data_IF_895976394062
#
_entry.id   IF_895976394062
#
_cell.length_a   1.000
_cell.length_b   1.000
_cell.length_c   1.000
_cell.angle_alpha   90.00
_cell.angle_beta   90.00
_cell.angle_gamma   90.00
#
_symmetry.space_group_name_H-M   'P 1'
#
loop_
_entity.id
_entity.type
_entity.pdbx_description
1 polymer ?
#
# COMPACT_ATOMS: atom_id res chain seq x y z
N UNK A 1 -26.88 46.40 -28.70
CA UNK A 1 -25.62 45.42 -29.71
C UNK A 1 -26.33 44.28 -29.13
N UNK A 2 -26.50 43.24 -29.85
CA UNK A 2 -27.37 41.74 -29.61
C UNK A 2 -26.70 40.94 -29.00
N UNK A 3 -27.25 39.87 -28.14
CA UNK A 3 -26.96 39.11 -27.67
C UNK A 3 -26.34 37.83 -28.29
N UNK A 4 -25.38 37.01 -28.71
CA UNK A 4 -25.13 35.53 -29.39
C UNK A 4 -25.43 34.80 -28.47
N UNK A 5 -26.35 33.58 -28.60
CA UNK A 5 -26.06 32.49 -27.06
C UNK A 5 -26.23 31.41 -28.03
N UNK A 6 -25.03 30.62 -28.24
CA UNK A 6 -24.40 29.40 -28.65
C UNK A 6 -25.61 28.22 -28.01
N UNK A 7 -25.88 27.36 -29.01
CA UNK A 7 -26.70 26.47 -28.37
C UNK A 7 -26.06 24.79 -28.52
N UNK A 8 -25.93 24.10 -27.33
CA UNK A 8 -25.04 22.70 -27.21
C UNK A 8 -26.40 22.05 -28.44
N UNK A 9 -25.34 21.04 -29.33
CA UNK A 9 -25.27 20.33 -30.20
C UNK A 9 -26.13 19.26 -29.62
N UNK A 10 -27.11 18.35 -29.89
CA UNK A 10 -27.41 17.13 -29.38
C UNK A 10 -26.95 16.01 -30.46
N UNK A 11 -26.44 15.14 -29.50
CA UNK A 11 -25.88 13.96 -30.19
C UNK A 11 -27.12 12.31 -30.14
N UNK A 12 -27.39 12.40 -31.36
CA UNK A 12 -28.31 11.73 -31.65
C UNK A 12 -27.09 10.09 -31.50
N UNK A 13 -28.40 9.38 -30.63
CA UNK A 13 -27.70 7.34 -30.56
C UNK A 13 -28.48 7.04 -31.21
N UNK A 14 -27.26 6.36 -32.28
CA UNK A 14 -27.87 5.75 -33.22
C UNK A 14 -27.83 4.16 -32.59
N UNK A 15 -28.84 3.48 -32.91
CA UNK A 15 -28.86 2.48 -32.84
C UNK A 15 -28.18 1.39 -33.59
N UNK A 16 -27.39 0.55 -33.16
CA UNK A 16 -26.54 0.33 -34.67
C UNK A 16 -27.79 -1.66 -34.33
N UNK A 17 -28.30 -1.93 -35.27
CA UNK A 17 -28.85 -3.11 -35.26
C UNK A 17 -27.67 -3.90 -36.13
N UNK A 18 -27.14 -5.28 -35.56
CA UNK A 18 -26.40 -5.98 -36.12
C UNK A 18 -27.39 -7.20 -36.79
N UNK A 19 -27.27 -7.33 -37.71
CA UNK A 19 -27.92 -8.43 -38.97
C UNK A 19 -26.88 -9.01 -39.05
N UNK A 20 -26.62 -10.76 -37.93
CA UNK A 20 -25.70 -11.43 -39.15
C UNK A 20 -25.77 -12.23 -40.15
N UNK A 21 -25.37 -12.16 -41.75
CA UNK A 21 -25.88 -12.56 -42.77
C UNK A 21 -24.64 -13.51 -42.44
N UNK A 22 -24.89 -15.13 -42.21
CA UNK A 22 -24.42 -16.10 -42.21
C UNK A 22 -22.93 -16.25 -43.31
N UNK A 23 -22.30 -17.19 -43.12
CA UNK A 23 -20.99 -17.36 -44.11
C UNK A 23 -20.75 -18.74 -43.33
N UNK A 24 -19.90 -19.58 -44.29
CA UNK A 24 -19.76 -20.67 -43.75
C UNK A 24 -18.26 -20.99 -43.45
N UNK A 25 -17.72 -22.17 -42.56
CA UNK A 25 -15.85 -22.75 -42.15
C UNK A 25 -15.01 -21.36 -42.08
N UNK A 26 -15.17 -20.81 -41.42
CA UNK A 26 -13.90 -20.28 -40.55
C UNK A 26 -13.70 -20.69 -38.58
N UNK A 27 -13.72 -22.26 -38.57
CA UNK A 27 -13.62 -22.43 -37.25
C UNK A 27 -12.69 -22.52 -36.27
N UNK A 28 -11.38 -21.74 -37.07
CA UNK A 28 -10.15 -21.23 -35.89
C UNK A 28 -10.31 -19.94 -35.56
N UNK A 29 -10.71 -19.20 -36.13
CA UNK A 29 -11.17 -17.40 -36.38
C UNK A 29 -12.23 -17.33 -34.95
N UNK A 30 -13.24 -18.24 -34.94
CA UNK A 30 -14.32 -17.98 -33.97
C UNK A 30 -13.92 -18.79 -32.74
N UNK A 31 -12.62 -19.15 -32.30
CA UNK A 31 -12.72 -19.64 -30.83
C UNK A 31 -11.64 -18.65 -30.25
N UNK A 32 -10.87 -18.01 -31.41
CA UNK A 32 -9.55 -16.48 -30.82
C UNK A 32 -10.61 -15.71 -30.34
N UNK A 33 -11.87 -15.25 -31.15
CA UNK A 33 -12.55 -14.18 -30.54
C UNK A 33 -13.35 -14.33 -29.21
N UNK A 34 -14.04 -16.06 -28.95
CA UNK A 34 -14.62 -16.30 -27.66
C UNK A 34 -13.78 -16.22 -26.81
N UNK A 35 -12.34 -16.40 -26.78
CA UNK A 35 -11.39 -16.15 -25.52
C UNK A 35 -11.60 -14.59 -25.09
N UNK A 36 -10.96 -13.91 -26.09
CA UNK A 36 -11.10 -12.23 -26.54
C UNK A 36 -12.43 -11.67 -25.73
N UNK A 37 -13.50 -12.04 -26.38
CA UNK A 37 -14.76 -11.58 -25.55
C UNK A 37 -15.05 -11.74 -23.97
N UNK A 38 -14.60 -13.29 -23.83
CA UNK A 38 -14.69 -13.81 -22.79
C UNK A 38 -13.93 -12.56 -21.66
N UNK A 39 -12.49 -12.41 -22.13
CA UNK A 39 -11.57 -11.92 -21.04
C UNK A 39 -12.16 -10.46 -21.25
N UNK A 40 -12.55 -9.71 -22.23
CA UNK A 40 -12.70 -8.45 -22.24
C UNK A 40 -14.25 -8.16 -21.29
N UNK A 41 -15.46 -9.12 -21.59
CA UNK A 41 -16.42 -9.36 -20.61
C UNK A 41 -15.80 -9.43 -18.94
N UNK A 42 -14.96 -10.19 -18.80
CA UNK A 42 -13.97 -10.19 -17.21
C UNK A 42 -13.39 -9.40 -16.38
N UNK A 43 -13.12 -8.39 -17.49
CA UNK A 43 -12.41 -7.02 -17.40
C UNK A 43 -13.39 -5.84 -17.33
N UNK A 44 -14.81 -5.88 -17.57
CA UNK A 44 -15.86 -5.38 -17.21
C UNK A 44 -16.48 -5.56 -16.11
N UNK A 45 -16.49 -6.63 -15.63
CA UNK A 45 -17.03 -7.32 -14.20
C UNK A 45 -16.51 -6.59 -13.35
N UNK A 46 -15.03 -7.17 -13.43
CA UNK A 46 -13.73 -6.07 -12.37
C UNK A 46 -13.99 -4.55 -12.36
N UNK A 47 -14.42 -4.28 -13.76
CA UNK A 47 -14.39 -2.47 -13.52
C UNK A 47 -15.68 -2.18 -12.78
N UNK A 48 -16.50 -3.33 -12.92
CA UNK A 48 -17.97 -2.91 -12.19
C UNK A 48 -17.74 -3.35 -10.61
N UNK A 49 -16.66 -4.55 -10.50
CA UNK A 49 -16.64 -4.51 -9.01
C UNK A 49 -16.09 -3.73 -8.42
N UNK A 50 -14.98 -3.01 -8.66
CA UNK A 50 -14.41 -1.85 -8.20
C UNK A 50 -15.13 -0.42 -8.21
N UNK A 51 -16.06 -0.30 -9.26
CA UNK A 51 -17.21 1.09 -8.86
C UNK A 51 -17.99 1.00 -7.99
N UNK A 52 -18.93 -0.89 -7.93
CA UNK A 52 -19.57 -0.52 -6.49
C UNK A 52 -19.11 -0.70 -5.34
N UNK A 53 -17.60 -1.15 -4.92
CA UNK A 53 -16.48 -1.10 -3.78
C UNK A 53 -16.51 0.46 -3.20
N UNK A 54 -16.18 1.11 -4.61
CA UNK A 54 -16.13 2.66 -4.49
C UNK A 54 -17.47 3.29 -3.94
N UNK A 55 -18.69 3.25 -4.52
CA UNK A 55 -19.77 3.46 -4.01
C UNK A 55 -20.06 3.32 -2.58
N UNK A 56 -19.80 1.98 -2.30
CA UNK A 56 -19.53 1.61 -0.78
C UNK A 56 -19.07 2.66 -0.09
N UNK A 57 -17.51 2.42 -0.25
CA UNK A 57 -16.85 3.10 0.73
C UNK A 57 -17.19 4.91 0.78
N UNK A 58 -17.93 5.32 -0.22
CA UNK A 58 -18.44 6.71 -0.40
C UNK A 58 -20.22 6.78 0.43
N UNK A 59 -20.56 5.76 0.36
CA UNK A 59 -22.25 5.68 1.09
C UNK A 59 -22.01 6.10 2.74
N UNK A 60 -23.43 6.19 2.62
CA UNK A 60 -23.96 7.11 4.38
C UNK A 60 -24.35 5.49 5.47
N UNK A 61 -23.43 4.49 5.03
CA UNK A 61 -23.55 3.62 5.86
C UNK A 61 -22.45 3.69 7.12
N UNK A 62 -22.79 2.97 8.37
CA UNK A 62 -21.95 3.11 9.31
C UNK A 62 -20.56 2.24 9.27
N UNK A 63 -20.65 1.50 8.40
CA UNK A 63 -18.56 0.57 7.96
C UNK A 63 -18.07 1.72 7.13
N UNK A 64 -19.26 2.35 6.47
CA UNK A 64 -18.29 3.06 5.45
C UNK A 64 -18.09 4.26 5.89
N UNK A 65 -18.49 5.28 7.04
CA UNK A 65 -18.06 6.32 7.38
C UNK A 65 -16.66 5.47 8.67
N UNK A 66 -16.67 4.56 9.09
CA UNK A 66 -15.98 3.69 9.56
C UNK A 66 -14.64 3.67 9.12
N UNK A 67 -14.85 3.01 7.89
CA UNK A 67 -13.76 2.70 6.88
C UNK A 67 -12.95 4.21 6.36
N UNK A 68 -13.27 5.26 6.41
CA UNK A 68 -13.09 7.16 5.94
C UNK A 68 -13.21 7.34 7.26
N UNK A 69 -13.37 7.34 8.41
CA UNK A 69 -12.30 7.52 9.93
C UNK A 69 -11.21 7.06 10.10
N UNK A 70 -11.33 5.56 9.79
CA UNK A 70 -9.80 4.97 9.71
C UNK A 70 -8.63 5.36 8.56
N UNK A 71 -9.33 5.94 7.55
CA UNK A 71 -8.15 6.44 6.11
C UNK A 71 -7.92 8.18 7.26
N UNK A 72 -8.90 8.56 7.21
CA UNK A 72 -8.34 9.95 8.02
C UNK A 72 -7.39 9.94 9.20
N UNK A 73 -8.09 8.88 10.12
CA UNK A 73 -7.08 8.67 11.59
C UNK A 73 -5.62 8.36 10.79
N UNK A 74 -5.38 7.64 9.91
CA UNK A 74 -4.25 7.24 9.54
C UNK A 74 -3.24 8.36 8.54
N UNK A 75 -3.93 9.97 8.08
CA UNK A 75 -3.22 10.75 7.63
C UNK A 75 -3.44 11.03 5.70
N UNK A 76 -4.59 10.64 5.72
CA UNK A 76 -5.32 10.16 4.12
C UNK A 76 -6.13 11.81 4.00
N UNK A 77 -6.06 12.35 3.12
CA UNK A 77 -7.00 13.16 2.57
C UNK A 77 -8.21 13.03 2.06
N UNK A 78 -9.32 12.65 2.85
CA UNK A 78 -11.11 11.90 2.12
C UNK A 78 -10.96 12.45 0.72
N UNK A 79 -10.63 14.06 0.51
CA UNK A 79 -11.38 15.04 -0.90
C UNK A 79 -10.16 14.00 -2.13
N UNK A 80 -9.37 13.46 -1.42
CA UNK A 80 -8.17 12.62 -2.30
C UNK A 80 -8.61 11.40 -2.82
N UNK A 81 -8.99 10.90 -1.17
CA UNK A 81 -9.46 9.56 -1.36
C UNK A 81 -10.20 8.71 -2.58
N UNK A 82 -11.34 9.71 -2.65
CA UNK A 82 -11.86 9.71 -3.55
C UNK A 82 -11.46 9.71 -5.13
N UNK A 83 -10.13 9.72 -5.32
CA UNK A 83 -9.62 9.54 -6.65
C UNK A 83 -8.58 8.10 -6.58
N UNK A 84 -8.35 7.59 -5.41
CA UNK A 84 -7.39 6.56 -5.03
C UNK A 84 -8.32 5.83 -5.55
N UNK A 85 -8.20 4.61 -6.68
CA UNK A 85 -8.70 2.84 -6.65
C UNK A 85 -8.81 1.75 -5.25
N UNK A 86 -9.88 2.98 -4.41
CA UNK A 86 -9.91 2.23 -2.98
C UNK A 86 -11.15 1.94 -3.07
N UNK A 87 -12.02 1.06 -2.38
CA UNK A 87 -13.14 0.67 -2.12
C UNK A 87 -13.33 -0.13 -0.84
N UNK A 88 -14.86 -0.20 -0.52
CA UNK A 88 -15.05 -1.03 1.01
C UNK A 88 -15.72 -2.04 0.32
N UNK A 89 -15.74 -3.35 0.64
CA UNK A 89 -16.52 -4.37 -0.31
C UNK A 89 -17.37 -4.62 0.51
N UNK A 90 -18.57 -4.60 -0.11
CA UNK A 90 -19.92 -4.49 0.28
C UNK A 90 -19.96 -6.65 0.66
N UNK A 91 -21.30 -6.63 1.31
CA UNK A 91 -21.63 -8.37 1.36
C UNK A 91 -22.23 -8.55 0.24
N UNK A 92 -21.89 -10.16 0.20
CA UNK A 92 -21.62 -10.82 -1.53
C UNK A 92 -22.91 -10.85 -1.95
N UNK A 93 -24.07 -10.80 -1.06
CA UNK A 93 -25.59 -10.79 -2.27
C UNK A 93 -25.63 -9.85 -2.47
N UNK A 94 -25.77 -8.64 -1.86
CA UNK A 94 -25.48 -7.15 -2.23
C UNK A 94 -24.91 -7.11 -3.69
N UNK A 95 -23.05 -7.41 -3.70
CA UNK A 95 -22.06 -7.46 -4.82
C UNK A 95 -23.02 -8.54 -6.28
N UNK A 96 -23.47 -9.59 -5.66
CA UNK A 96 -24.48 -10.49 -6.74
C UNK A 96 -25.57 -9.69 -7.27
N UNK A 97 -25.88 -8.56 -6.55
CA UNK A 97 -27.27 -8.22 -6.82
C UNK A 97 -26.99 -7.51 -8.36
N UNK A 98 -25.77 -6.46 -7.53
CA UNK A 98 -25.46 -5.63 -8.68
C UNK A 98 -24.79 -5.70 -9.57
N UNK A 99 -24.04 -6.95 -9.73
CA UNK A 99 -23.65 -7.49 -11.15
C UNK A 99 -24.79 -7.90 -12.04
N UNK A 100 -26.06 -8.42 -11.09
CA UNK A 100 -26.80 -8.70 -12.09
C UNK A 100 -27.83 -7.97 -12.34
N UNK A 101 -28.25 -6.93 -11.94
CA UNK A 101 -28.86 -5.97 -12.32
C UNK A 101 -28.06 -5.23 -13.41
N UNK A 102 -26.60 -5.52 -13.18
CA UNK A 102 -26.38 -4.85 -14.94
C UNK A 102 -25.89 -5.54 -16.07
N UNK A 103 -26.50 -6.89 -15.70
CA UNK A 103 -26.86 -7.63 -17.12
C UNK A 103 -25.17 -8.53 -16.70
N UNK A 104 -24.12 -8.69 -15.86
CA UNK A 104 -23.19 -9.41 -15.87
C UNK A 104 -23.42 -10.86 -15.32
N UNK A 105 -23.44 -11.50 -16.33
CA UNK A 105 -23.58 -13.48 -16.04
C UNK A 105 -23.04 -13.80 -14.86
N UNK A 106 -23.45 -14.58 -14.80
CA UNK A 106 -23.08 -15.18 -13.03
C UNK A 106 -21.71 -16.03 -13.94
N UNK A 107 -21.50 -17.04 -14.65
CA UNK A 107 -20.35 -17.28 -15.26
C UNK A 107 -19.02 -16.65 -15.61
N UNK A 108 -19.52 -15.09 -15.51
CA UNK A 108 -18.19 -14.06 -15.99
C UNK A 108 -18.04 -13.78 -14.27
N UNK A 109 -18.92 -13.75 -13.44
CA UNK A 109 -18.61 -13.68 -12.00
C UNK A 109 -17.82 -14.56 -11.44
N UNK A 110 -18.05 -15.70 -11.67
CA UNK A 110 -17.69 -16.79 -11.23
C UNK A 110 -15.82 -17.32 -11.75
N UNK A 111 -15.75 -16.73 -13.28
CA UNK A 111 -14.72 -16.79 -14.04
C UNK A 111 -13.40 -15.31 -13.23
N UNK A 112 -14.14 -13.98 -12.83
CA UNK A 112 -13.52 -12.97 -12.56
C UNK A 112 -13.21 -13.19 -11.05
N UNK A 113 -13.52 -14.47 -9.92
CA UNK A 113 -13.47 -15.09 -8.83
C UNK A 113 -12.88 -13.55 -7.73
N UNK A 114 -13.88 -12.84 -7.96
CA UNK A 114 -14.32 -10.87 -7.01
C UNK A 114 -15.32 -11.94 -5.72
N UNK A 115 -16.34 -12.33 -6.41
CA UNK A 115 -17.60 -12.92 -5.64
C UNK A 115 -17.49 -13.94 -4.61
N UNK A 116 -16.15 -14.60 -4.04
CA UNK A 116 -16.53 -16.03 -3.78
C UNK A 116 -16.27 -15.94 -1.96
N UNK A 117 -15.63 -14.47 -1.89
CA UNK A 117 -15.02 -14.80 -0.02
C UNK A 117 -15.55 -13.74 0.35
N UNK A 118 -16.25 -14.59 1.54
CA UNK A 118 -17.05 -13.64 2.36
C UNK A 118 -16.22 -12.92 3.58
N UNK A 119 -14.83 -13.66 3.63
CA UNK A 119 -14.48 -13.21 4.33
C UNK A 119 -13.92 -10.78 4.27
N UNK A 120 -13.86 -10.66 2.99
CA UNK A 120 -14.21 -9.47 2.07
C UNK A 120 -15.04 -8.63 2.84
N UNK A 121 -16.12 -8.88 3.28
CA UNK A 121 -17.27 -8.39 3.45
C UNK A 121 -16.67 -7.20 4.69
N UNK A 122 -16.98 -6.05 4.51
CA UNK A 122 -16.65 -4.34 5.19
C UNK A 122 -15.59 -4.65 5.10
N UNK A 123 -14.54 -4.94 4.33
CA UNK A 123 -13.01 -4.68 4.48
C UNK A 123 -12.58 -3.60 3.06
N UNK A 124 -11.52 -2.89 3.01
CA UNK A 124 -10.89 -2.27 2.40
C UNK A 124 -10.68 -2.80 1.22
N UNK A 125 -10.70 -2.44 0.29
CA UNK A 125 -9.91 -3.37 -1.05
C UNK A 125 -9.40 -2.15 -2.31
N UNK A 126 -8.56 -3.10 -2.77
CA UNK A 126 -7.80 -1.65 -3.80
C UNK A 126 -7.39 -3.02 -4.65
N UNK A 127 -7.17 -2.80 -6.24
CA UNK A 127 -6.41 -3.62 -7.37
C UNK A 127 -5.36 -3.60 -6.78
N UNK A 128 -4.86 -4.94 -7.31
CA UNK A 128 -3.29 -5.13 -7.55
C UNK A 128 -3.20 -5.12 -9.43
N UNK A 129 -2.58 -4.66 -9.79
CA UNK A 129 -2.27 -4.81 -11.12
C UNK A 129 -0.96 -4.35 -11.64
N UNK A 130 -1.04 -5.18 -12.98
CA UNK A 130 0.18 -5.54 -13.59
C UNK A 130 1.17 -4.07 -13.82
N UNK A 131 1.99 -3.83 -14.62
CA UNK A 131 2.57 -2.45 -15.75
C UNK A 131 2.10 -2.60 -16.51
N UNK A 132 0.81 -3.84 -17.10
CA UNK A 132 -0.57 -3.04 -18.05
C UNK A 132 -1.42 -2.51 -17.96
N UNK A 133 -1.83 -3.07 -16.40
CA UNK A 133 -2.79 -2.68 -16.14
C UNK A 133 -3.65 -3.44 -15.83
N UNK A 134 -3.66 -4.75 -16.22
CA UNK A 134 -4.12 -6.13 -15.52
C UNK A 134 -4.55 -6.18 -14.84
N UNK A 135 -5.40 -6.59 -14.03
CA UNK A 135 -6.07 -6.66 -13.04
C UNK A 135 -4.79 -8.34 -11.89
N UNK A 136 -4.19 -8.70 -11.38
CA UNK A 136 -3.23 -9.82 -11.07
C UNK A 136 -4.17 -9.74 -9.53
N UNK A 137 -4.54 -9.05 -8.31
CA UNK A 137 -5.18 -9.75 -7.71
C UNK A 137 -5.86 -8.40 -6.81
N UNK A 138 -6.77 -8.87 -6.01
CA UNK A 138 -7.43 -7.70 -5.08
C UNK A 138 -6.74 -8.05 -3.54
N UNK A 139 -6.24 -6.82 -3.00
CA UNK A 139 -5.58 -6.57 -1.81
C UNK A 139 -7.08 -6.56 -0.66
N UNK A 140 -6.66 -6.59 0.49
CA UNK A 140 -7.79 -6.24 1.08
C UNK A 140 -7.37 -5.84 2.63
N UNK A 141 -7.75 -4.71 3.51
CA UNK A 141 -7.25 -4.47 4.75
C UNK A 141 -8.60 -4.01 6.00
N UNK A 142 -8.46 -4.84 6.56
CA UNK A 142 -9.46 -4.31 7.81
C UNK A 142 -9.46 -2.99 8.22
N UNK A 143 -10.76 -2.49 8.00
CA UNK A 143 -10.70 -0.89 8.56
C UNK A 143 -10.61 -0.87 10.22
N UNK A 144 -10.74 -1.76 10.93
CA UNK A 144 -10.65 -2.03 12.38
C UNK A 144 -9.21 -2.04 12.45
N UNK A 145 -8.82 -1.04 13.78
CA UNK A 145 -7.15 -1.12 14.29
C UNK A 145 -6.73 -2.35 14.98
N UNK A 146 -8.23 -2.46 15.91
CA UNK A 146 -7.90 -3.91 17.06
C UNK A 146 -6.95 -5.02 16.20
N UNK A 147 -7.87 -5.83 15.31
CA UNK A 147 -7.60 -6.81 14.77
C UNK A 147 -7.36 -6.46 13.37
N UNK A 148 -5.89 -5.93 12.51
CA UNK A 148 -6.03 -5.64 11.55
C UNK A 148 -5.75 -6.92 10.12
N UNK A 149 -6.81 -7.54 9.89
CA UNK A 149 -6.47 -8.38 8.74
C UNK A 149 -6.59 -8.04 7.88
N UNK A 150 -4.94 -8.59 7.26
CA UNK A 150 -4.70 -8.89 5.79
C UNK A 150 -5.65 -9.72 4.97
N UNK A 151 -6.06 -9.54 3.68
CA UNK A 151 -6.10 -10.31 2.95
C UNK A 151 -5.60 -10.56 1.63
N UNK A 152 -5.55 -11.01 0.70
CA UNK A 152 -4.84 -11.40 -0.41
C UNK A 152 -4.93 -12.35 -1.06
N UNK A 153 -5.76 -12.51 -2.33
CA UNK A 153 -6.34 -13.35 -2.73
C UNK A 153 -5.29 -14.53 -3.53
N UNK A 154 -4.53 -13.55 -4.18
CA UNK A 154 -3.33 -14.47 -4.81
C UNK A 154 -2.01 -14.07 -4.54
N UNK A 155 -0.92 -14.97 -4.65
CA UNK A 155 0.56 -14.59 -4.89
C UNK A 155 1.27 -13.18 -5.61
N UNK A 156 0.54 -12.57 -5.88
CA UNK A 156 1.09 -11.36 -6.65
C UNK A 156 2.60 -10.69 -6.56
N UNK A 157 3.23 -11.03 -5.40
CA UNK A 157 4.39 -10.70 -5.78
C UNK A 157 5.42 -11.50 -6.72
N UNK A 158 4.78 -12.17 -6.86
CA UNK A 158 5.71 -13.14 -7.75
C UNK A 158 5.72 -12.60 -9.69
N UNK A 159 4.48 -12.15 -9.59
CA UNK A 159 4.06 -11.16 -10.90
C UNK A 159 3.99 -10.26 -11.09
N UNK A 160 3.97 -9.06 -9.87
CA UNK A 160 4.40 -7.62 -10.18
C UNK A 160 5.35 -7.06 -9.07
N UNK A 161 6.21 -6.50 -9.60
CA UNK A 161 7.73 -5.64 -8.98
C UNK A 161 7.29 -5.11 -7.38
N UNK A 162 6.26 -4.13 -8.00
CA UNK A 162 5.39 -3.71 -7.03
C UNK A 162 4.26 -3.15 -7.35
N UNK A 163 3.61 -2.85 -6.42
CA UNK A 163 2.14 -2.30 -6.46
C UNK A 163 2.19 -0.49 -6.90
N UNK A 164 1.03 -0.34 -7.62
CA UNK A 164 1.41 1.40 -8.12
C UNK A 164 2.33 0.78 -9.35
N UNK A 165 2.84 0.70 -9.95
CA UNK A 165 3.25 0.55 -11.14
C UNK A 165 2.83 1.07 -12.33
N UNK A 166 1.91 0.58 -12.27
CA UNK A 166 0.78 1.21 -13.59
C UNK A 166 0.31 2.50 -13.17
N UNK A 167 -0.03 3.59 -11.91
CA UNK A 167 0.00 4.17 -11.79
C UNK A 167 0.86 5.81 -11.95
N UNK A 168 2.50 5.16 -11.55
CA UNK A 168 3.93 5.63 -11.80
C UNK A 168 4.04 5.69 -12.96
N UNK A 169 3.58 4.33 -14.19
CA UNK A 169 4.32 4.67 -15.43
C UNK A 169 2.96 5.30 -16.27
N UNK A 170 1.91 5.88 -15.56
CA UNK A 170 0.81 6.52 -16.37
C UNK A 170 1.00 7.93 -16.36
N UNK A 171 1.97 8.63 -15.24
CA UNK A 171 2.13 9.71 -14.51
C UNK A 171 2.96 10.44 -15.88
N UNK A 172 3.92 9.53 -16.22
CA UNK A 172 5.10 9.76 -17.24
C UNK A 172 6.45 10.36 -16.39
N UNK A 173 6.37 10.69 -14.91
CA UNK A 173 7.48 10.44 -14.14
C UNK A 173 8.13 9.53 -13.62
N UNK A 174 9.22 9.94 -14.39
CA UNK A 174 10.03 8.54 -13.98
C UNK A 174 10.87 8.64 -12.78
N UNK A 175 11.26 9.69 -11.80
CA UNK A 175 11.71 9.61 -10.66
C UNK A 175 10.50 9.10 -9.50
N UNK A 176 10.47 7.63 -8.87
CA UNK A 176 9.76 6.97 -8.12
C UNK A 176 10.11 7.28 -6.60
N UNK A 177 9.04 7.39 -5.90
CA UNK A 177 9.50 6.91 -4.52
C UNK A 177 8.77 5.35 -3.76
N UNK A 178 9.58 4.73 -3.73
CA UNK A 178 8.83 2.88 -2.81
C UNK A 178 8.72 3.20 -1.46
N UNK A 179 8.15 2.69 -0.85
CA UNK A 179 7.65 2.49 0.73
C UNK A 179 7.60 0.85 0.95
N UNK A 180 7.05 0.60 2.31
CA UNK A 180 7.12 -1.14 2.03
C UNK A 180 5.84 -1.34 2.52
N UNK A 181 4.98 -0.28 2.61
CA UNK A 181 3.74 -1.02 2.68
C UNK A 181 2.72 0.17 2.29
N UNK A 182 1.60 -0.25 2.56
CA UNK A 182 0.15 -0.12 1.48
C UNK A 182 -0.35 1.07 1.73
N UNK A 183 -0.62 1.40 3.70
CA UNK A 183 -0.96 2.42 4.11
C UNK A 183 -0.46 3.32 3.85
N UNK A 184 0.97 3.49 4.28
CA UNK A 184 1.98 4.42 3.69
C UNK A 184 1.66 5.29 2.17
N UNK A 185 1.88 4.92 1.33
CA UNK A 185 1.47 4.82 -0.13
C UNK A 185 0.10 5.78 0.02
N UNK A 186 -0.97 5.13 0.62
CA UNK A 186 -2.21 6.03 0.16
C UNK A 186 -2.13 7.10 0.92
N UNK A 187 -1.39 6.89 2.31
CA UNK A 187 -1.27 8.64 2.91
C UNK A 187 -0.37 9.53 1.88
N UNK A 188 0.84 8.79 1.41
CA UNK A 188 1.46 9.66 0.51
C UNK A 188 0.69 9.90 -0.98
N UNK A 189 0.18 9.10 -1.65
CA UNK A 189 -0.91 9.77 -3.01
C UNK A 189 -1.76 10.54 -2.23
N UNK A 190 -2.67 10.38 -1.39
CA UNK A 190 -3.38 11.51 -0.68
C UNK A 190 -2.55 12.74 -0.70
N UNK A 191 -1.68 13.32 0.08
CA UNK A 191 -0.59 13.99 -0.46
C UNK A 191 -0.29 14.70 -1.20
N UNK A 192 -0.76 13.84 -2.72
CA UNK A 192 0.05 14.21 -3.75
C UNK A 192 1.29 14.15 -3.96
N UNK A 193 2.25 13.18 -2.94
CA UNK A 193 3.74 12.67 -2.39
C UNK A 193 3.83 11.57 -3.82
N UNK A 194 4.20 12.36 -4.96
CA UNK A 194 4.83 11.14 -6.03
C UNK A 194 4.16 10.18 -6.58
N UNK A 195 4.51 9.83 -7.78
CA UNK A 195 4.07 7.95 -7.95
C UNK A 195 4.98 7.40 -7.19
N UNK A 196 4.01 6.47 -6.16
CA UNK A 196 4.72 5.99 -4.68
C UNK A 196 4.41 4.44 -5.39
N UNK A 197 5.49 3.32 -5.21
CA UNK A 197 4.89 2.66 -5.37
C UNK A 197 5.15 1.30 -3.74
N UNK A 198 4.68 0.35 -3.90
CA UNK A 198 4.28 -0.56 -2.75
C UNK A 198 5.23 -1.52 -2.79
N UNK A 199 6.48 -2.55 -2.21
CA UNK A 199 6.91 -3.55 -2.27
C UNK A 199 5.84 -4.68 -0.79
N UNK A 200 5.34 -4.42 0.17
CA UNK A 200 5.00 -5.10 1.08
C UNK A 200 6.21 -5.77 2.13
N UNK A 201 7.26 -5.73 1.76
CA UNK A 201 8.12 -6.33 2.33
C UNK A 201 9.36 -5.20 3.05
N UNK A 202 9.67 -5.97 4.04
CA UNK A 202 10.76 -4.60 4.41
C UNK A 202 11.73 -4.47 3.12
N UNK A 203 12.99 -3.23 2.79
CA UNK A 203 13.19 -3.06 1.60
C UNK A 203 14.53 -4.25 1.70
N UNK A 204 15.09 -4.62 2.56
CA UNK A 204 16.35 -5.37 2.69
C UNK A 204 15.44 -6.77 2.56
N UNK A 205 14.51 -7.35 2.30
CA UNK A 205 14.12 -8.77 2.59
C UNK A 205 13.18 -9.19 0.65
N UNK A 206 13.76 -8.10 -0.45
CA UNK A 206 12.92 -8.14 -1.29
C UNK A 206 14.06 -9.11 -2.30
N UNK A 207 13.52 -9.57 -2.74
CA UNK A 207 14.09 -11.00 -3.63
C UNK A 207 14.96 -9.98 -4.89
N UNK A 208 16.14 -10.85 -5.24
CA UNK A 208 16.83 -10.03 -6.35
C UNK A 208 16.23 -9.83 -7.59
N UNK A 209 15.38 -10.91 -7.83
CA UNK A 209 14.67 -10.82 -9.25
C UNK A 209 13.35 -10.03 -9.34
N UNK A 210 12.94 -9.59 -8.12
CA UNK A 210 11.83 -8.23 -8.21
C UNK A 210 12.47 -6.60 -8.27
N UNK A 211 13.17 -6.88 -7.48
CA UNK A 211 14.10 -5.61 -7.65
C UNK A 211 15.25 -5.59 -9.33
N UNK A 212 15.37 -6.61 -10.00
CA UNK A 212 15.51 -6.86 -11.53
C UNK A 212 14.61 -6.32 -12.64
N UNK A 213 13.42 -6.80 -12.23
CA UNK A 213 12.00 -6.68 -12.45
C UNK A 213 11.98 -4.98 -12.87
N UNK A 214 11.83 -4.52 -11.27
CA UNK A 214 11.30 -3.15 -11.32
C UNK A 214 12.64 -2.36 -12.28
N UNK A 215 13.86 -2.49 -11.84
CA UNK A 215 14.70 -1.59 -12.69
C UNK A 215 14.79 -2.06 -14.08
N UNK A 216 14.31 -3.13 -15.04
CA UNK A 216 13.98 -3.00 -16.22
C UNK A 216 13.09 -1.88 -16.72
N UNK A 217 12.04 -1.68 -15.74
CA UNK A 217 11.12 -0.65 -16.49
C UNK A 217 12.00 0.72 -16.87
N UNK A 218 11.41 2.13 -17.21
CA UNK A 218 11.71 3.67 -17.85
C UNK A 218 12.27 4.32 -16.36
N UNK A 219 12.85 3.41 -15.16
CA UNK A 219 13.07 4.61 -14.33
C UNK A 219 14.25 5.35 -14.26
N UNK A 220 14.13 6.36 -13.72
CA UNK A 220 15.41 7.49 -13.67
C UNK A 220 15.84 7.43 -12.42
N UNK A 221 15.34 7.65 -11.44
CA UNK A 221 15.69 7.50 -10.03
C UNK A 221 14.51 6.84 -9.17
N UNK A 222 14.98 6.27 -8.14
CA UNK A 222 14.08 5.46 -6.85
C UNK A 222 14.29 6.51 -5.51
N UNK A 223 13.87 6.87 -4.88
CA UNK A 223 13.66 7.28 -3.15
C UNK A 223 13.06 6.15 -2.19
N UNK A 224 13.91 5.48 -1.54
CA UNK A 224 13.19 4.66 -0.90
C UNK A 224 12.81 5.13 0.40
N UNK A 225 11.73 5.07 1.12
CA UNK A 225 11.51 5.47 2.62
C UNK A 225 10.69 4.53 2.83
N UNK A 226 12.11 3.97 4.08
CA UNK A 226 11.70 2.56 5.00
C UNK A 226 10.80 3.33 6.31
N UNK A 227 9.60 3.96 6.32
CA UNK A 227 8.70 3.88 7.28
C UNK A 227 9.17 3.00 8.88
N UNK A 228 9.49 3.22 9.59
CA UNK A 228 10.21 2.06 11.24
C UNK A 228 11.06 2.58 11.31
N UNK A 229 12.01 1.93 12.27
CA UNK A 229 12.99 1.67 13.00
C UNK A 229 13.58 1.25 11.94
N UNK A 230 15.05 1.05 11.34
CA UNK A 230 15.73 -0.33 10.53
C UNK A 230 17.01 0.25 11.21
N UNK A 231 17.67 -0.86 11.53
CA UNK A 231 19.20 -1.16 12.31
C UNK A 231 20.29 -1.04 10.88
N UNK A 232 21.42 -0.56 10.83
CA UNK A 232 22.37 -0.27 10.00
C UNK A 232 23.08 -1.87 9.57
N UNK A 233 22.23 -2.56 10.24
CA UNK A 233 22.58 -4.26 9.06
C UNK A 233 21.37 -4.34 7.96
N UNK A 234 20.53 -4.21 8.48
CA UNK A 234 19.39 -3.75 7.18
C UNK A 234 19.67 -3.00 6.47
N UNK A 235 20.11 -1.69 6.39
CA UNK A 235 20.68 -0.74 5.48
C UNK A 235 21.72 -1.60 4.92
N UNK A 236 22.99 -2.34 5.92
CA UNK A 236 23.97 -2.93 4.87
C UNK A 236 23.28 -4.10 3.49
N UNK A 237 22.26 -5.09 4.43
CA UNK A 237 22.15 -5.93 3.60
C UNK A 237 21.30 -5.08 2.17
N UNK A 238 20.48 -4.24 2.49
CA UNK A 238 19.56 -3.69 1.06
C UNK A 238 20.78 -2.96 0.60
N UNK A 239 21.67 -2.69 0.49
CA UNK A 239 22.99 -1.88 -0.11
C UNK A 239 23.77 -2.99 -0.79
N UNK A 240 24.05 -4.16 -0.01
CA UNK A 240 24.24 -4.99 -1.19
C UNK A 240 23.55 -5.95 -1.65
N UNK A 241 22.11 -6.15 -1.53
CA UNK A 241 21.20 -6.63 -2.86
C UNK A 241 21.11 -5.79 -3.89
N UNK A 242 20.79 -4.37 -3.30
CA UNK A 242 20.77 -3.87 -5.01
C UNK A 242 22.12 -3.35 -5.82
N UNK A 243 23.34 -3.87 -5.24
CA UNK A 243 24.68 -3.89 -5.73
C UNK A 243 24.96 -4.77 -6.53
N UNK A 244 24.38 -5.99 -6.00
CA UNK A 244 24.29 -6.92 -6.73
C UNK A 244 23.34 -7.20 -7.93
N UNK A 245 22.63 -6.09 -7.83
CA UNK A 245 21.31 -6.01 -9.26
C UNK A 245 22.16 -5.54 -10.60
N UNK A 246 23.44 -4.68 -10.12
CA UNK A 246 24.23 -4.27 -11.10
C UNK A 246 23.37 -2.81 -11.29
N UNK A 247 22.49 -2.62 -10.74
CA UNK A 247 21.76 -0.97 -10.94
C UNK A 247 22.54 0.08 -11.25
N UNK A 248 22.42 0.80 -12.42
CA UNK A 248 22.72 2.48 -12.75
C UNK A 248 21.50 3.31 -11.86
N UNK A 249 20.51 3.12 -12.04
CA UNK A 249 19.63 3.90 -11.55
C UNK A 249 20.11 4.27 -10.23
N UNK A 250 20.01 5.90 -10.23
CA UNK A 250 20.15 6.44 -8.73
C UNK A 250 19.17 6.37 -7.91
N UNK A 251 19.85 5.88 -6.59
CA UNK A 251 19.00 5.04 -5.48
C UNK A 251 19.47 6.09 -3.99
N UNK A 252 18.30 6.32 -3.85
CA UNK A 252 18.35 7.25 -2.38
C UNK A 252 17.22 6.70 -1.40
N UNK A 253 17.67 7.25 -0.01
CA UNK A 253 16.80 6.79 0.93
C UNK A 253 16.92 7.76 1.72
N UNK A 254 15.74 8.14 2.90
CA UNK A 254 15.47 8.75 3.91
C UNK A 254 15.63 7.45 4.96
N UNK A 255 16.77 8.05 6.21
CA UNK A 255 17.25 7.48 7.03
C UNK A 255 15.98 6.85 7.74
N UNK A 256 15.31 5.83 8.19
CA UNK A 256 13.79 5.56 8.97
C UNK A 256 13.70 6.48 10.10
N UNK A 257 15.07 6.84 11.30
CA UNK A 257 14.73 7.76 11.96
C UNK A 257 14.63 9.08 11.93
N UNK A 258 14.54 9.54 10.92
CA UNK A 258 13.99 10.86 10.35
C UNK A 258 12.56 10.84 10.18
N UNK A 259 12.07 9.49 9.30
CA UNK A 259 10.38 8.75 9.08
C UNK A 259 9.81 8.45 10.29
N UNK A 260 10.49 8.21 11.17
CA UNK A 260 9.38 7.92 12.21
C UNK A 260 8.46 6.19 11.75
N UNK A 261 7.35 5.86 12.41
CA UNK A 261 6.78 5.28 12.63
C UNK A 261 5.81 4.74 11.03
N UNK A 262 5.33 5.60 10.85
CA UNK A 262 4.79 5.62 9.28
C UNK A 262 4.80 6.89 8.58
N UNK A 263 3.35 6.81 7.40
CA UNK A 263 3.92 8.14 6.99
C UNK A 263 2.50 9.30 7.15
N UNK A 264 1.19 8.44 8.28
CA UNK A 264 0.59 9.68 8.42
C UNK A 264 1.60 10.41 9.89
N UNK A 265 2.39 9.88 10.93
CA UNK A 265 3.19 10.35 11.75
C UNK A 265 3.83 11.01 10.94
N UNK A 266 4.67 11.02 9.96
CA UNK A 266 5.81 11.66 9.09
C UNK A 266 5.16 12.71 8.70
N UNK A 267 3.76 13.27 7.75
CA UNK A 267 3.36 14.35 7.64
C UNK A 267 2.86 15.30 8.76
N UNK A 268 2.60 14.54 9.47
CA UNK A 268 2.03 15.73 10.96
C UNK A 268 3.41 16.59 11.12
N UNK A 269 4.54 16.13 11.64
CA UNK A 269 5.71 16.27 11.76
C UNK A 269 6.30 17.61 10.43
N UNK A 270 5.85 17.71 10.05
CA UNK A 270 6.16 18.55 8.20
C UNK A 270 5.71 19.06 7.70
N UNK A 271 4.27 19.33 8.48
CA UNK A 271 3.44 20.81 8.20
C UNK A 271 3.82 21.70 7.56
N UNK A 272 4.91 22.78 7.71
CA UNK A 272 5.23 23.83 7.25
C UNK A 272 6.37 23.26 6.33
N UNK A 273 6.53 22.42 5.25
CA UNK A 273 7.34 22.27 4.14
C UNK A 273 6.52 21.64 3.51
N UNK A 274 6.53 21.46 1.75
CA UNK A 274 5.88 20.33 0.86
C UNK A 274 6.49 19.29 0.92
N UNK A 275 5.92 18.33 1.32
CA UNK A 275 6.26 16.76 2.03
C UNK A 275 7.38 16.43 0.68
N UNK A 276 7.00 16.57 -0.60
CA UNK A 276 8.05 16.13 -1.93
C UNK A 276 9.84 16.98 -1.70
N UNK A 277 9.55 18.29 -1.21
CA UNK A 277 10.37 19.26 -1.39
C UNK A 277 11.29 18.55 -0.21
N UNK A 278 10.50 18.10 1.00
CA UNK A 278 11.38 17.82 1.90
C UNK A 278 12.38 16.23 1.86
N UNK A 279 11.53 15.59 1.29
CA UNK A 279 12.11 14.19 0.81
C UNK A 279 13.43 14.65 0.08
N UNK A 280 13.25 15.32 -1.40
CA UNK A 280 14.50 15.24 -1.67
C UNK A 280 15.56 16.19 -1.27
N UNK A 281 15.13 17.66 -0.24
CA UNK A 281 16.29 17.99 0.56
C UNK A 281 16.95 16.92 1.71
N UNK A 282 16.08 15.88 2.12
CA UNK A 282 16.60 14.94 3.41
C UNK A 282 17.32 13.73 2.97
N UNK A 283 16.77 12.98 1.72
CA UNK A 283 17.54 11.94 0.97
C UNK A 283 18.89 11.88 0.64
N UNK A 284 19.24 10.42 0.72
CA UNK A 284 21.16 10.58 1.26
C UNK A 284 21.35 9.42 0.03
N UNK A 285 22.33 9.31 -0.73
CA UNK A 285 22.43 8.15 -1.72
C UNK A 285 22.53 6.88 -0.90
N UNK A 286 21.88 6.19 -1.52
CA UNK A 286 21.76 4.81 -1.08
C UNK A 286 22.92 3.42 -1.39
N UNK A 287 23.27 3.93 -2.31
CA UNK A 287 24.74 3.79 -3.41
C UNK A 287 25.10 4.73 -4.10
N UNK A 288 26.41 4.82 -3.86
CA UNK A 288 27.07 5.95 -4.12
C UNK A 288 27.56 5.23 -5.53
N UNK A 289 27.27 5.28 -6.67
CA UNK A 289 28.04 5.23 -7.88
C UNK A 289 29.87 5.39 -7.96
N UNK A 290 30.05 4.13 -7.68
CA UNK A 290 31.69 4.20 -6.99
C UNK A 290 32.97 5.58 -7.71
N UNK A 291 32.49 6.30 -8.65
CA UNK A 291 33.42 7.18 -9.07
C UNK A 291 32.97 8.87 -8.52
N UNK A 292 32.60 8.85 -7.33
CA UNK A 292 32.69 10.44 -7.23
C UNK A 292 33.97 10.22 -5.89
N UNK A 293 35.43 10.50 -6.31
CA UNK A 293 36.28 10.70 -5.64
C UNK A 293 35.92 12.37 -5.23
N UNK A 294 35.75 11.96 -3.94
CA UNK A 294 35.68 13.22 -3.15
C UNK A 294 36.81 13.88 -2.99
N UNK A 295 37.17 14.44 -4.18
CA UNK A 295 38.71 15.58 -3.59
C UNK A 295 38.32 16.60 -2.52
N UNK A 296 38.18 16.11 -1.14
CA UNK A 296 38.52 16.68 -0.09
C UNK A 296 39.37 17.34 0.08
N UNK A 297 39.43 18.66 -0.86
CA UNK A 297 40.39 20.32 -0.58
C UNK A 297 39.35 21.33 0.25
N UNK A 298 38.69 20.60 1.49
CA UNK A 298 38.42 21.64 2.44
C UNK A 298 39.52 22.03 3.25
N UNK A 299 40.37 23.27 2.96
CA UNK A 299 41.39 23.63 3.66
C UNK A 299 40.53 24.18 4.91
N UNK A 300 40.46 23.34 5.94
CA UNK A 300 40.56 23.86 7.67
C UNK A 300 40.98 25.14 7.72
N UNK A 301 40.78 26.05 8.06
CA UNK A 301 41.57 26.74 8.32
C UNK A 301 41.65 26.77 10.19
N UNK A 302 42.91 26.89 10.71
CA UNK A 302 43.16 26.38 11.89
C UNK A 302 43.43 27.56 12.40
N UNK A 303 41.91 27.83 13.29
CA UNK A 303 42.13 28.64 14.30
C UNK A 303 43.43 29.39 15.22
N UNK A 304 44.23 29.64 15.13
CA UNK A 304 45.22 30.67 15.98
C UNK A 304 44.44 31.02 17.44
N UNK A 305 45.38 30.40 17.81
CA UNK A 305 45.27 29.85 19.48
C UNK A 305 45.67 31.56 19.48
N UNK A 306 45.07 32.27 20.63
CA UNK A 306 45.11 33.85 21.19
C UNK A 306 44.73 33.58 22.45
N UNK A 307 45.77 33.52 23.52
CA UNK A 307 45.78 33.76 24.60
C UNK A 307 45.38 34.84 25.22
N UNK A 308 43.92 34.97 26.16
CA UNK A 308 44.01 36.00 26.84
C UNK A 308 43.68 35.74 28.32
N UNK A 309 43.95 35.85 29.56
CA UNK A 309 43.23 36.15 30.66
C UNK A 309 42.40 36.88 31.31
N UNK A 310 42.30 36.36 32.72
CA UNK A 310 41.19 37.40 33.70
C UNK A 310 39.87 38.40 33.01
N UNK A 311 39.02 38.05 34.21
CA UNK A 311 38.38 38.59 35.08
C UNK A 311 37.51 38.42 35.82
N UNK A 312 36.55 37.79 36.95
CA UNK A 312 36.06 38.13 37.58
C UNK A 312 34.11 38.09 37.25
N UNK A 313 33.13 37.91 37.79
CA UNK A 313 33.27 37.73 39.35
C UNK A 313 31.63 36.89 39.35
N UNK A 314 31.74 35.92 40.21
CA UNK A 314 30.38 35.89 41.87
C UNK A 314 28.83 36.24 40.87
N UNK A 315 27.91 34.97 41.07
CA UNK A 315 27.00 34.95 42.04
C UNK A 315 26.44 33.75 42.15
N UNK A 316 26.00 33.71 43.54
CA UNK A 316 25.08 32.77 44.27
C UNK A 316 24.28 31.52 43.62
N UNK A 317 24.98 30.50 44.37
CA UNK A 317 24.26 29.14 44.87
C UNK A 317 23.14 29.37 45.48
N UNK A 318 21.76 28.60 44.87
CA UNK A 318 20.49 28.09 45.49
C UNK A 318 20.04 26.63 45.14
N UNK A 319 20.78 25.45 46.06
CA UNK A 319 20.40 24.52 45.52
C UNK A 319 18.76 23.98 46.00
N UNK A 320 18.20 23.05 45.10
CA UNK A 320 17.11 22.41 45.61
C UNK A 320 17.13 20.63 45.57
N UNK A 321 16.44 20.06 46.34
CA UNK A 321 16.54 18.95 47.53
C UNK A 321 16.38 17.26 46.20
N UNK A 322 16.71 16.32 46.47
CA UNK A 322 16.90 14.78 46.25
C UNK A 322 15.66 14.41 46.88
N UNK A 323 15.09 13.92 45.46
CA UNK A 323 13.90 12.91 45.86
C UNK A 323 13.98 11.61 45.68
N UNK A 324 13.09 11.01 46.28
CA UNK A 324 13.45 9.46 47.12
C UNK A 324 12.92 8.71 46.27
N UNK A 325 13.69 7.51 46.31
CA UNK A 325 13.81 6.40 45.88
C UNK A 325 12.12 5.64 46.37
N UNK A 326 11.31 4.54 45.49
CA UNK A 326 10.23 4.29 45.70
C UNK A 326 10.30 3.02 45.33
N UNK A 327 9.96 2.11 46.27
CA UNK A 327 10.48 0.25 46.38
C UNK A 327 9.42 -0.51 44.88
N UNK A 328 9.91 -1.51 44.83
CA UNK A 328 9.18 -2.61 44.19
C UNK A 328 8.20 -3.29 44.90
N UNK A 329 7.52 -3.73 44.71
CA UNK A 329 6.62 -4.93 45.36
C UNK A 329 6.01 -5.71 44.48
N UNK A 330 6.06 -7.42 44.82
CA UNK A 330 5.81 -8.59 44.00
C UNK A 330 4.24 -8.67 44.25
N UNK A 331 4.40 -9.16 43.42
CA UNK A 331 3.08 -10.58 43.16
C UNK A 331 1.82 -11.18 43.89
N UNK A 332 0.75 -11.69 43.18
CA UNK A 332 0.10 -12.38 43.46
C UNK A 332 -0.37 -13.18 42.29
N UNK A 333 -0.57 -14.40 42.23
CA UNK A 333 -1.33 -15.51 41.34
C UNK A 333 -2.71 -15.57 42.56
N UNK A 334 -3.83 -16.08 41.79
CA UNK A 334 -4.89 -16.73 42.21
C UNK A 334 -5.63 -16.97 40.90
N UNK A 335 -5.72 -18.49 40.65
CA UNK A 335 -6.81 -19.13 40.23
C UNK A 335 -7.30 -19.55 41.47
N UNK A 336 -8.58 -20.43 41.26
CA UNK A 336 -9.21 -20.95 40.34
C UNK A 336 -11.26 -21.03 40.59
N UNK A 337 -11.29 -21.38 39.81
CA UNK A 337 -12.44 -23.02 39.58
C UNK A 337 -12.95 -22.43 38.68
N UNK A 338 -13.78 -23.80 38.16
CA UNK A 338 -14.56 -25.11 37.06
C UNK A 338 -15.94 -24.59 37.39
N UNK A 339 -16.87 -24.39 36.28
CA UNK A 339 -18.36 -25.08 36.26
C UNK A 339 -18.60 -25.12 34.70
N UNK A 340 -18.68 -26.23 34.62
CA UNK A 340 -19.07 -27.18 33.49
C UNK A 340 -20.34 -26.56 32.84
N UNK A 341 -20.29 -26.83 31.46
CA UNK A 341 -21.37 -26.29 30.71
C UNK A 341 -21.24 -27.33 29.51
N UNK A 342 -21.45 -28.54 28.74
CA UNK A 342 -21.96 -29.64 27.63
C UNK A 342 -22.29 -28.78 26.47
N UNK A 343 -21.45 -28.09 25.88
CA UNK A 343 -21.89 -27.56 24.48
C UNK A 343 -21.21 -28.29 23.23
N UNK A 344 -21.88 -28.25 21.99
CA UNK A 344 -21.42 -29.23 20.79
C UNK A 344 -20.56 -29.45 20.51
N UNK A 345 -19.56 -30.42 20.29
CA UNK A 345 -18.16 -30.28 19.99
C UNK A 345 -18.17 -29.87 18.45
N UNK A 346 -17.78 -28.42 18.15
CA UNK A 346 -17.41 -28.00 17.01
C UNK A 346 -16.28 -28.64 16.54
N UNK A 347 -16.40 -29.64 15.16
CA UNK A 347 -15.67 -30.39 14.56
C UNK A 347 -14.73 -29.33 14.15
N UNK A 348 -13.33 -29.80 15.45
CA UNK A 348 -11.80 -29.15 14.75
C UNK A 348 -11.39 -29.96 13.60
N UNK A 349 -11.64 -28.35 12.86
CA UNK A 349 -10.53 -28.70 11.60
C UNK A 349 -9.38 -28.54 11.34
N UNK A 350 -8.54 -29.10 12.46
CA UNK A 350 -6.89 -29.36 12.22
C UNK A 350 -6.32 -28.76 10.91
N UNK A 351 -5.99 -28.09 10.77
CA UNK A 351 -4.81 -28.14 9.62
C UNK A 351 -4.04 -29.03 9.33
N UNK A 352 -2.93 -29.71 8.36
CA UNK A 352 -2.40 -30.79 7.86
C UNK A 352 -1.25 -31.24 9.04
N UNK A 353 -0.68 -30.58 9.79
CA UNK A 353 -0.08 -30.05 11.62
C UNK A 353 -0.68 -30.29 12.16
N UNK A 354 -1.83 -29.95 12.56
CA UNK A 354 -2.54 -29.87 13.62
C UNK A 354 -2.41 -28.93 14.24
N UNK A 355 -2.16 -27.99 14.28
CA UNK A 355 -1.72 -26.07 14.46
C UNK A 355 -3.12 -25.72 14.67
N UNK A 356 -3.91 -25.10 15.72
CA UNK A 356 -5.07 -24.23 15.52
C UNK A 356 -4.85 -22.93 14.90
N UNK A 357 -3.18 -22.29 15.07
CA UNK A 357 -3.20 -20.77 14.37
C UNK A 357 -1.82 -20.62 13.68
N UNK A 358 -2.34 -19.89 12.86
CA UNK A 358 -1.00 -19.65 11.53
C UNK A 358 -0.17 -19.23 11.98
N UNK A 359 1.26 -19.71 11.85
CA UNK A 359 2.42 -19.52 12.07
C UNK A 359 3.18 -18.14 11.80
N UNK A 360 2.56 -17.57 10.41
CA UNK A 360 2.94 -16.31 9.95
C UNK A 360 2.15 -15.04 10.43
N UNK A 361 0.74 -15.41 10.66
CA UNK A 361 -0.07 -14.04 11.19
C UNK A 361 -0.84 -14.52 12.59
N UNK A 362 -0.08 -15.37 13.08
CA UNK A 362 -0.71 -15.34 14.40
C UNK A 362 -2.54 -15.49 14.57
N UNK A 363 -2.98 -16.15 13.48
CA UNK A 363 -4.62 -16.02 13.60
C UNK A 363 -5.18 -17.38 13.64
N UNK A 364 -6.25 -17.84 13.76
CA UNK A 364 -6.74 -18.96 13.92
C UNK A 364 -6.32 -19.82 11.90
N UNK A 365 -6.26 -20.87 11.76
CA UNK A 365 -5.95 -21.30 11.00
C UNK A 365 -7.04 -21.37 9.95
N UNK A 366 -7.89 -21.80 10.35
CA UNK A 366 -9.10 -21.65 9.73
C UNK A 366 -9.32 -19.92 9.04
N UNK A 367 -9.04 -19.51 9.41
CA UNK A 367 -8.86 -17.47 9.20
C UNK A 367 -7.86 -17.07 8.37
N UNK A 368 -6.63 -17.91 8.55
CA UNK A 368 -5.60 -17.60 7.79
C UNK A 368 -5.27 -18.25 6.28
N UNK A 369 -4.96 -17.77 5.31
CA UNK A 369 -4.76 -17.79 3.71
C UNK A 369 -3.53 -18.54 3.81
N UNK A 370 -2.56 -19.27 5.02
CA UNK A 370 -1.24 -19.66 4.85
C UNK A 370 -1.11 -21.26 4.23
N UNK A 371 -2.62 -21.82 4.32
CA UNK A 371 -2.64 -23.22 4.37
C UNK A 371 -4.05 -23.18 3.52
N UNK A 372 -4.35 -22.55 2.27
CA UNK A 372 -5.19 -23.17 1.14
C UNK A 372 -4.39 -23.45 -0.06
#
# INVERSE_FOLDING_TARGET
>A
MAKRGTKPTQHDAGVVNVNVIAAPADEIAEVVDADRITAHLVRAAEAVFFDVCYHHLHSDTPPAAQARQFLIGIGCRLEVVRRLPLGLYPPRDELVHQWRSQGIRREIVEQARLAGDDRLAGMLVWPVVDAAGDLVTIYAQDPIPQHPRRLVRDPWRTRVPAWGIDHARASGIKTWIAVERFLDALVLWSNGVGPTIVFEDPFDQIELDRWNALFSLPLESLTLLPFGYRDEAALARLRKQLRACGVEVPLWTIPGRRLGANAGAWLQRTDDVEPSVWIEEHRVPLTTPERVRLTMAVDVPTKSRTTAAETSAKTTDESPPARKKRRSRKARKQTPHAGGDTTPVPLKLTGPTGESECRMHQCPITDCFCFD
#
